data_IF_957829697002
#
_entry.id   IF_957829697002
#
_cell.length_a   1.000
_cell.length_b   1.000
_cell.length_c   1.000
_cell.angle_alpha   90.00
_cell.angle_beta   90.00
_cell.angle_gamma   90.00
#
_symmetry.space_group_name_H-M   'P 1'
#
loop_
_entity.id
_entity.type
_entity.pdbx_description
1 polymer ?
#
# COMPACT_ATOMS: atom_id res chain seq x y z
N UNK A 1 -7.64 8.11 9.72
CA UNK A 1 -6.90 6.94 10.06
C UNK A 1 -7.49 6.07 9.72
N UNK A 2 -7.16 4.49 9.42
CA UNK A 2 -8.04 3.47 9.11
C UNK A 2 -7.04 2.21 9.09
N UNK A 3 -7.79 1.30 10.03
CA UNK A 3 -7.40 0.31 10.12
C UNK A 3 -7.71 -1.27 9.78
N UNK A 4 -6.97 -1.89 9.19
CA UNK A 4 -7.31 -3.24 7.84
C UNK A 4 -6.39 -4.37 7.95
N UNK A 5 -6.88 -5.65 7.85
CA UNK A 5 -6.59 -6.31 7.90
C UNK A 5 -5.79 -7.26 6.84
N UNK A 6 -4.66 -7.89 6.70
CA UNK A 6 -4.21 -8.26 5.75
C UNK A 6 -4.22 -10.08 6.12
N UNK A 7 -5.07 -10.83 4.94
CA UNK A 7 -4.87 -12.28 4.85
C UNK A 7 -3.71 -12.83 3.84
N UNK A 8 -2.47 -13.61 4.56
CA UNK A 8 -1.67 -14.44 4.05
C UNK A 8 -1.94 -16.08 3.52
N UNK A 9 -2.21 -16.10 2.77
CA UNK A 9 -2.36 -17.58 2.34
C UNK A 9 -1.79 -17.99 0.98
N UNK A 10 -0.27 -18.98 1.61
CA UNK A 10 1.12 -19.61 0.72
C UNK A 10 1.44 -21.35 0.64
N UNK A 11 0.30 -22.02 0.01
CA UNK A 11 0.86 -23.57 0.19
C UNK A 11 0.08 -23.35 1.76
N UNK A 12 0.96 -24.35 2.81
CA UNK A 12 0.14 -24.61 4.11
C UNK A 12 0.42 -23.59 4.94
N UNK A 13 0.98 -22.34 4.50
CA UNK A 13 1.04 -21.18 5.76
C UNK A 13 -0.43 -20.02 5.18
N UNK A 14 -0.94 -19.96 6.32
CA UNK A 14 -1.78 -19.66 6.68
C UNK A 14 -1.95 -18.00 7.96
N UNK A 15 -1.57 -17.08 7.55
CA UNK A 15 -1.86 -16.34 8.84
C UNK A 15 -2.33 -14.54 8.11
N UNK A 16 -2.54 -13.73 9.15
CA UNK A 16 -2.64 -12.66 9.08
C UNK A 16 -2.55 -11.54 10.26
N UNK A 17 -2.47 -10.30 10.19
CA UNK A 17 -2.24 -9.69 10.81
C UNK A 17 -2.82 -7.99 10.71
N UNK A 18 -3.26 -7.53 11.65
CA UNK A 18 -4.09 -5.98 11.60
C UNK A 18 -3.14 -5.22 11.57
N UNK A 19 -3.38 -3.76 10.72
CA UNK A 19 -2.73 -2.89 11.23
C UNK A 19 -3.25 -1.15 11.32
N UNK A 20 -2.47 -0.32 12.14
CA UNK A 20 -3.71 0.87 12.03
C UNK A 20 -2.45 1.89 10.87
N UNK A 21 -3.17 2.50 10.07
CA UNK A 21 -2.98 3.62 9.33
C UNK A 21 -2.97 4.58 9.22
N UNK A 22 -1.77 5.52 9.66
CA UNK A 22 -2.01 6.79 9.85
C UNK A 22 -1.58 7.36 8.69
N UNK A 23 -2.65 8.35 7.99
CA UNK A 23 -2.60 9.12 6.77
C UNK A 23 -2.34 10.55 7.12
N UNK A 24 -0.97 10.74 6.50
CA UNK A 24 -0.67 12.45 6.43
C UNK A 24 -0.27 13.01 5.03
N UNK A 25 -1.91 12.87 4.55
CA UNK A 25 -2.07 13.14 2.88
C UNK A 25 -0.92 14.57 2.53
N UNK A 26 -0.51 14.87 1.38
CA UNK A 26 -0.59 13.87 0.45
C UNK A 26 0.42 12.60 0.14
N UNK A 27 1.21 12.90 1.44
CA UNK A 27 3.27 11.92 1.29
C UNK A 27 2.94 10.86 1.83
N UNK A 28 2.45 10.65 2.84
CA UNK A 28 3.02 9.14 3.49
C UNK A 28 1.62 8.80 4.51
N UNK A 29 2.22 7.65 4.73
CA UNK A 29 0.95 6.67 5.31
C UNK A 29 2.15 5.77 6.06
N UNK A 30 1.79 5.70 7.41
CA UNK A 30 2.37 5.05 8.56
C UNK A 30 1.38 3.84 8.91
N UNK A 31 2.08 2.94 9.10
CA UNK A 31 1.64 1.43 9.48
C UNK A 31 2.25 0.88 10.77
N UNK A 32 1.06 1.07 11.90
CA UNK A 32 1.61 0.28 13.12
C UNK A 32 0.56 -0.62 13.47
N UNK A 33 1.60 -1.96 14.00
CA UNK A 33 1.01 -3.50 14.61
C UNK A 33 -0.26 -3.04 15.28
N UNK A 34 -1.01 -3.66 15.30
CA UNK A 34 -1.88 -4.09 15.76
C UNK A 34 -2.54 -5.09 17.07
N UNK A 35 -2.23 -6.11 15.71
CA UNK A 35 -2.42 -7.47 15.90
C UNK A 35 -2.06 -8.48 15.15
N UNK A 36 -1.65 -9.49 15.24
CA UNK A 36 -1.07 -11.25 13.99
C UNK A 36 0.13 -11.73 14.45
N UNK A 37 0.89 -12.28 13.69
CA UNK A 37 1.74 -13.25 14.22
C UNK A 37 3.37 -12.88 14.32
N UNK A 38 3.23 -11.50 14.19
CA UNK A 38 4.19 -10.84 14.33
C UNK A 38 4.78 -10.33 15.53
N UNK A 39 5.88 -9.80 15.97
CA UNK A 39 6.29 -9.29 17.99
C UNK A 39 6.24 -7.79 17.06
N UNK A 40 6.71 -7.62 15.89
CA UNK A 40 7.04 -6.11 15.42
C UNK A 40 6.26 -6.31 14.15
N UNK A 41 5.56 -5.15 13.69
CA UNK A 41 5.20 -5.02 12.04
C UNK A 41 5.14 -3.68 12.19
N UNK A 42 6.34 -2.61 11.40
CA UNK A 42 5.90 -1.40 11.44
C UNK A 42 6.29 -0.93 9.80
N UNK A 43 5.50 0.17 9.00
CA UNK A 43 5.94 0.54 8.00
C UNK A 43 5.56 1.79 7.34
N UNK A 44 6.01 2.72 6.51
CA UNK A 44 5.76 3.42 6.03
C UNK A 44 5.54 3.93 4.50
N UNK A 45 4.25 4.23 3.70
CA UNK A 45 4.03 4.91 3.01
C UNK A 45 4.44 5.57 2.33
N UNK A 46 5.63 5.77 1.20
CA UNK A 46 5.84 7.31 0.72
C UNK A 46 5.28 7.76 -0.52
N UNK A 47 4.59 9.14 -0.90
CA UNK A 47 4.18 9.26 -2.33
C UNK A 47 4.38 10.61 -2.93
N UNK A 48 5.69 10.39 -3.83
CA UNK A 48 6.09 11.50 -4.11
C UNK A 48 5.66 11.81 -5.73
N UNK A 49 5.59 13.02 -5.79
CA UNK A 49 5.09 13.49 -6.84
C UNK A 49 6.05 13.32 -8.02
N UNK A 50 5.50 13.04 -9.28
CA UNK A 50 6.50 13.01 -10.17
C UNK A 50 5.70 14.23 -10.94
N UNK A 51 6.84 15.26 -11.91
CA UNK A 51 6.97 16.38 -12.78
C UNK A 51 7.75 16.33 -13.82
N UNK A 52 6.64 16.64 -14.90
CA UNK A 52 7.86 17.07 -16.17
C UNK A 52 8.39 18.71 -15.94
N UNK A 53 9.47 18.97 -16.94
CA UNK A 53 10.25 19.27 -16.76
C UNK A 53 9.99 21.16 -16.49
N UNK A 54 8.81 21.61 -17.04
CA UNK A 54 8.03 22.17 -16.48
C UNK A 54 6.96 22.57 -15.32
N UNK A 55 7.22 21.60 -14.40
CA UNK A 55 6.91 21.23 -13.12
C UNK A 55 5.20 21.05 -13.16
N UNK A 56 5.02 20.12 -14.02
CA UNK A 56 3.65 19.72 -14.18
C UNK A 56 3.32 18.22 -13.55
N UNK A 57 2.44 17.82 -12.78
CA UNK A 57 2.58 16.71 -11.99
C UNK A 57 1.92 16.02 -13.43
N UNK A 58 2.67 14.70 -13.86
CA UNK A 58 2.35 13.51 -14.61
C UNK A 58 2.31 12.12 -14.39
N UNK A 59 2.71 12.26 -12.67
CA UNK A 59 2.60 10.91 -12.05
C UNK A 59 2.67 11.01 -10.39
N UNK A 60 3.26 9.83 -9.57
CA UNK A 60 3.66 9.65 -8.81
C UNK A 60 4.46 8.32 -8.51
N UNK A 61 5.50 8.76 -7.77
CA UNK A 61 6.52 7.51 -7.32
C UNK A 61 6.21 7.11 -5.99
N UNK A 62 5.79 5.43 -5.91
CA UNK A 62 4.87 4.96 -4.54
C UNK A 62 6.65 4.32 -4.06
N UNK A 63 6.53 4.20 -2.32
CA UNK A 63 7.74 3.11 -2.17
C UNK A 63 6.67 2.97 -0.76
N UNK A 64 7.27 1.70 -0.35
CA UNK A 64 6.75 1.20 0.69
C UNK A 64 7.81 0.47 1.62
N UNK A 65 8.24 0.97 2.57
CA UNK A 65 9.09 0.56 3.78
C UNK A 65 8.44 -0.33 4.62
N UNK A 66 9.01 -1.62 5.29
CA UNK A 66 8.68 -2.60 6.05
C UNK A 66 9.64 -3.02 6.80
N UNK A 67 9.11 -2.93 8.21
CA UNK A 67 10.12 -3.53 9.21
C UNK A 67 9.28 -4.49 10.12
N UNK A 68 9.99 -5.78 10.35
CA UNK A 68 9.42 -6.60 10.99
C UNK A 68 9.98 -7.52 11.94
N UNK A 69 9.39 -8.06 12.98
CA UNK A 69 10.20 -8.86 13.82
C UNK A 69 9.07 -10.38 14.01
N UNK A 70 9.31 -10.94 14.12
CA UNK A 70 8.34 -12.39 13.87
C UNK A 70 8.19 -13.13 15.35
N UNK A 71 6.91 -13.68 15.85
CA UNK A 71 6.82 -14.66 16.85
C UNK A 71 7.36 -15.81 16.37
N UNK A 72 7.93 -16.49 18.05
CA UNK A 72 9.10 -17.73 17.69
C UNK A 72 8.74 -18.63 16.79
N UNK A 73 7.13 -18.96 16.44
CA UNK A 73 6.95 -20.18 15.65
C UNK A 73 7.23 -20.29 13.98
N UNK A 74 7.52 -18.69 13.52
CA UNK A 74 7.38 -18.21 12.65
C UNK A 74 9.48 -17.94 11.55
N UNK A 75 9.96 -18.24 12.56
CA UNK A 75 10.88 -17.50 12.70
C UNK A 75 12.04 -17.74 11.50
N UNK A 76 12.02 -18.83 10.09
CA UNK A 76 12.69 -19.06 9.17
C UNK A 76 12.49 -18.30 7.99
N UNK A 77 13.54 -18.46 7.07
CA UNK A 77 14.03 -18.16 5.93
C UNK A 77 12.81 -18.12 5.06
N UNK A 78 12.13 -18.70 5.07
CA UNK A 78 10.65 -19.41 4.17
C UNK A 78 10.11 -17.81 4.51
N UNK A 79 10.15 -17.25 5.68
CA UNK A 79 8.24 -16.41 5.79
C UNK A 79 9.15 -15.01 5.36
N UNK A 80 10.20 -14.51 5.51
CA UNK A 80 11.11 -13.76 4.67
C UNK A 80 10.36 -13.09 3.36
N UNK A 81 11.21 -14.73 2.61
CA UNK A 81 10.35 -14.70 1.04
C UNK A 81 8.89 -14.70 1.02
N UNK A 82 8.19 -15.25 1.85
CA UNK A 82 6.78 -14.75 1.37
C UNK A 82 6.09 -13.79 1.80
N UNK A 83 6.66 -12.87 2.62
CA UNK A 83 6.76 -11.38 3.10
C UNK A 83 6.86 -10.43 2.30
N UNK A 84 8.31 -10.65 1.61
CA UNK A 84 8.57 -9.68 0.85
C UNK A 84 8.22 -9.98 -0.31
N UNK A 85 7.23 -10.91 -0.85
CA UNK A 85 6.00 -10.97 -2.14
C UNK A 85 4.86 -10.48 -1.73
N UNK A 86 4.54 -10.31 -0.34
CA UNK A 86 3.22 -9.90 0.16
C UNK A 86 3.13 -8.37 0.11
N UNK A 87 4.41 -7.81 0.29
CA UNK A 87 4.63 -6.37 0.14
C UNK A 87 4.82 -5.82 -1.48
N UNK A 88 5.13 -6.56 -2.30
CA UNK A 88 4.94 -6.67 -3.72
C UNK A 88 3.57 -6.18 -3.82
N UNK A 89 3.11 -7.44 -3.55
CA UNK A 89 1.20 -7.26 -4.07
C UNK A 89 0.64 -6.22 -3.32
N UNK A 90 1.21 -5.92 -2.37
CA UNK A 90 0.72 -4.28 -1.81
C UNK A 90 0.80 -3.35 -3.05
N UNK A 91 2.08 -3.07 -3.09
CA UNK A 91 2.58 -2.18 -4.35
C UNK A 91 1.82 -1.98 -5.45
N UNK A 92 1.80 -3.37 -5.93
CA UNK A 92 1.08 -3.84 -7.08
C UNK A 92 -0.63 -3.41 -7.14
N UNK A 93 -1.35 -4.09 -5.85
CA UNK A 93 -2.40 -3.52 -5.80
C UNK A 93 -3.04 -1.51 -5.39
N UNK A 94 -1.99 -1.19 -5.04
CA UNK A 94 -2.10 0.15 -4.87
C UNK A 94 -1.94 0.70 -6.04
N UNK A 95 -1.16 0.38 -7.08
CA UNK A 95 -1.27 0.80 -8.33
C UNK A 95 -2.15 0.81 -9.58
N UNK A 96 -2.67 -0.75 -9.16
CA UNK A 96 -4.10 -1.12 -9.91
C UNK A 96 -5.38 -0.04 -9.49
N UNK A 97 -5.18 0.30 -8.10
CA UNK A 97 -6.28 0.79 -7.42
C UNK A 97 -6.07 2.54 -8.01
N UNK A 98 -5.10 2.74 -7.97
CA UNK A 98 -4.69 4.42 -8.20
C UNK A 98 -4.78 4.70 -9.69
N UNK A 99 -4.74 3.78 -10.48
CA UNK A 99 -5.09 3.99 -12.50
C UNK A 99 -6.63 4.00 -12.31
N UNK A 100 -7.44 2.89 -11.84
CA UNK A 100 -8.86 2.92 -12.22
C UNK A 100 -9.25 4.24 -11.54
N UNK A 101 -8.62 5.08 -10.13
CA UNK A 101 -9.44 6.07 -9.87
C UNK A 101 -9.37 7.29 -10.77
N UNK A 102 -7.70 7.43 -11.14
CA UNK A 102 -7.23 7.89 -12.43
C UNK A 102 -8.13 8.13 -13.41
N UNK A 103 -8.62 6.91 -14.38
CA UNK A 103 -9.28 6.77 -15.20
C UNK A 103 -10.66 7.23 -14.90
N UNK A 104 -11.11 7.16 -13.75
CA UNK A 104 -12.28 7.40 -13.27
C UNK A 104 -12.47 9.05 -12.94
N UNK A 105 -11.44 9.24 -12.93
CA UNK A 105 -11.42 11.10 -12.71
C UNK A 105 -11.30 11.68 -14.15
N UNK A 106 -11.03 10.87 -14.96
CA UNK A 106 -11.08 11.60 -16.31
C UNK A 106 -12.25 11.63 -17.04
N UNK A 107 -12.96 10.62 -16.78
CA UNK A 107 -14.26 10.15 -17.48
C UNK A 107 -15.13 11.37 -16.95
N UNK A 108 -14.46 11.28 -15.30
CA UNK A 108 -15.79 12.08 -14.74
C UNK A 108 -15.62 13.79 -14.84
N UNK A 109 -14.02 14.28 -15.32
CA UNK A 109 -14.10 15.08 -16.15
C UNK A 109 -14.34 15.77 -17.80
N UNK A 110 -14.66 14.51 -18.51
CA UNK A 110 -15.15 14.62 -19.80
C UNK A 110 -16.79 14.59 -19.16
N UNK A 111 -17.07 14.01 -18.26
CA UNK A 111 -19.17 13.86 -18.16
C UNK A 111 -18.61 15.20 -17.50
N UNK A 112 -18.21 16.50 -16.74
CA UNK A 112 -18.16 18.01 -16.31
C UNK A 112 -18.41 18.59 -17.56
N UNK A 113 -17.21 18.67 -18.48
CA UNK A 113 -17.02 19.26 -19.68
C UNK A 113 -17.82 19.24 -20.89
N UNK A 114 -18.78 18.16 -20.92
CA UNK A 114 -19.74 17.99 -21.60
C UNK A 114 -21.38 18.49 -21.25
N UNK A 115 -20.79 18.25 -20.29
CA UNK A 115 -22.85 18.79 -19.45
C UNK A 115 -22.70 20.30 -19.44
N UNK A 116 -22.11 21.42 -19.96
CA UNK A 116 -21.79 22.72 -20.59
C UNK A 116 -22.42 22.57 -21.95
N UNK A 117 -23.73 22.68 -22.63
CA UNK A 117 -24.22 22.72 -23.26
C UNK A 117 -25.83 24.36 -22.86
#
# INVERSE_FOLDING_TARGET
EVVATLYIRKGLLRTHFTTRNTLSPPATIELSLVEGSFRRLGGHWTLEAIADPDGKPIGCRVNLDLSFELSGALSGALFETVFEHAAGMLVDAFVVRARQLRELGDIAAVTAADARR
#
